data_IF_804048948256
#
_entry.id   IF_804048948256
#
_cell.length_a   1.000
_cell.length_b   1.000
_cell.length_c   1.000
_cell.angle_alpha   90.00
_cell.angle_beta   90.00
_cell.angle_gamma   90.00
#
_symmetry.space_group_name_H-M   'P 1'
#
loop_
_entity.id
_entity.type
_entity.pdbx_description
1 polymer ?
#
# COMPACT_ATOMS: atom_id res chain seq x y z
N UNK A 1 4.62 -21.63 0.78
CA UNK A 1 4.53 -20.71 1.99
C UNK A 1 5.62 -19.61 1.42
N UNK A 2 5.12 -18.10 1.71
CA UNK A 2 5.94 -17.11 0.68
C UNK A 2 6.68 -16.22 2.10
N UNK A 3 6.66 -16.64 3.61
CA UNK A 3 6.56 -16.13 4.91
C UNK A 3 7.22 -16.79 5.83
N UNK A 4 7.94 -16.80 6.60
CA UNK A 4 8.38 -17.76 7.69
C UNK A 4 6.77 -17.50 8.70
N UNK A 5 7.41 -18.39 9.95
CA UNK A 5 6.40 -18.23 10.90
C UNK A 5 6.65 -16.87 11.91
N UNK A 6 7.46 -15.88 11.64
CA UNK A 6 7.95 -14.53 12.08
C UNK A 6 7.25 -13.75 11.20
N UNK A 7 6.57 -14.42 10.14
CA UNK A 7 6.13 -13.19 8.89
C UNK A 7 7.58 -12.53 8.24
N UNK A 8 8.58 -13.07 8.23
CA UNK A 8 9.85 -12.81 7.31
C UNK A 8 9.64 -13.45 6.45
N UNK A 9 10.00 -12.76 5.17
CA UNK A 9 9.96 -13.31 3.44
C UNK A 9 11.26 -14.46 3.76
N UNK A 10 11.08 -15.86 2.77
CA UNK A 10 12.19 -16.75 2.89
C UNK A 10 13.33 -16.33 2.18
N UNK A 11 14.52 -16.48 2.51
CA UNK A 11 15.63 -16.13 1.81
C UNK A 11 15.42 -16.03 0.02
N UNK A 12 16.41 -14.77 -0.19
CA UNK A 12 16.39 -15.01 -1.62
C UNK A 12 17.38 -15.71 -2.35
N UNK A 13 17.76 -16.66 -1.57
CA UNK A 13 18.38 -18.00 -2.17
C UNK A 13 17.63 -19.19 -2.35
N UNK A 14 16.52 -19.01 -1.40
CA UNK A 14 15.43 -20.14 -1.98
C UNK A 14 14.28 -19.54 -2.63
N UNK A 15 14.05 -18.20 -2.93
CA UNK A 15 12.98 -17.58 -3.68
C UNK A 15 13.47 -18.23 -4.87
N UNK A 16 14.66 -17.96 -5.50
CA UNK A 16 15.26 -18.00 -6.49
C UNK A 16 15.17 -19.81 -6.96
N UNK A 17 15.63 -20.56 -5.92
CA UNK A 17 15.34 -22.32 -6.26
C UNK A 17 13.91 -22.58 -6.30
N UNK A 18 12.69 -21.75 -6.39
CA UNK A 18 11.56 -21.74 -6.14
C UNK A 18 10.95 -21.17 -7.27
N UNK A 19 11.68 -20.23 -8.36
CA UNK A 19 11.53 -19.65 -9.62
C UNK A 19 10.29 -18.49 -9.12
N UNK A 20 10.47 -18.11 -8.17
CA UNK A 20 9.69 -17.30 -8.21
C UNK A 20 9.54 -16.22 -8.89
N UNK A 21 8.01 -15.30 -9.67
CA UNK A 21 8.42 -14.18 -10.54
C UNK A 21 8.71 -13.08 -9.82
N UNK A 22 8.00 -12.75 -8.08
CA UNK A 22 8.71 -11.59 -7.34
C UNK A 22 9.50 -12.78 -6.26
N UNK A 23 10.47 -11.23 -6.35
CA UNK A 23 10.84 -11.46 -5.03
C UNK A 23 10.34 -10.45 -3.86
N UNK A 24 9.58 -11.06 -2.66
CA UNK A 24 9.23 -10.78 -1.76
C UNK A 24 10.20 -10.24 -0.59
N UNK A 25 10.56 -8.41 -0.94
CA UNK A 25 11.14 -7.89 -0.02
C UNK A 25 10.43 -7.41 1.26
N UNK A 26 10.98 -7.27 2.34
CA UNK A 26 10.41 -6.50 3.44
C UNK A 26 10.56 -5.26 3.20
N UNK A 27 9.13 -4.82 2.92
CA UNK A 27 8.73 -3.14 2.65
C UNK A 27 8.00 -2.23 3.50
N UNK A 28 8.08 -1.33 4.21
CA UNK A 28 7.05 -0.61 5.21
C UNK A 28 5.83 -0.16 3.91
N UNK A 29 4.29 -0.56 4.60
CA UNK A 29 3.33 0.09 3.90
C UNK A 29 3.58 1.34 3.37
N UNK A 30 4.21 2.29 4.35
CA UNK A 30 4.16 4.13 3.92
C UNK A 30 5.14 3.89 2.23
N UNK A 31 6.22 2.49 2.25
CA UNK A 31 7.28 2.60 1.15
C UNK A 31 6.35 2.34 0.24
N UNK A 32 5.19 1.55 -0.13
CA UNK A 32 4.39 0.80 -0.98
C UNK A 32 3.55 2.28 -1.22
N UNK A 33 2.43 2.65 -0.04
CA UNK A 33 1.90 4.05 -0.82
C UNK A 33 2.71 5.29 -1.36
N UNK A 34 3.97 5.23 -1.22
CA UNK A 34 5.03 5.84 -1.65
C UNK A 34 5.20 5.52 -3.58
N UNK A 35 5.41 4.49 -3.85
CA UNK A 35 5.23 3.65 -4.85
C UNK A 35 3.96 3.73 -5.63
N UNK A 36 2.80 4.24 -5.44
CA UNK A 36 1.76 4.05 -5.92
C UNK A 36 2.19 5.29 -7.12
N UNK A 37 1.68 5.06 -8.46
CA UNK A 37 1.93 5.99 -9.64
C UNK A 37 3.24 5.90 -10.28
N UNK A 38 4.08 5.31 -9.49
CA UNK A 38 5.38 5.22 -9.94
C UNK A 38 5.61 4.69 -11.51
N UNK A 39 5.37 3.22 -11.20
CA UNK A 39 5.43 2.09 -12.29
C UNK A 39 3.93 1.65 -13.13
N UNK A 40 3.08 3.07 -13.13
CA UNK A 40 1.94 2.42 -14.39
C UNK A 40 2.42 2.93 -15.68
N UNK A 41 1.81 1.57 -16.12
CA UNK A 41 2.05 2.01 -17.49
C UNK A 41 1.23 2.89 -18.55
N UNK A 42 2.00 3.33 -19.55
CA UNK A 42 0.91 4.31 -20.20
C UNK A 42 -0.14 3.53 -20.65
N UNK A 43 -1.01 4.26 -20.60
CA UNK A 43 -2.60 3.75 -21.52
C UNK A 43 -2.83 3.70 -22.88
N UNK A 44 -2.67 2.22 -23.53
CA UNK A 44 -2.67 2.04 -24.89
C UNK A 44 -3.36 2.37 -25.67
N UNK A 45 -5.33 3.06 -25.04
CA UNK A 45 -6.18 3.82 -25.88
C UNK A 45 -6.72 4.84 -24.48
N UNK A 46 -7.91 5.40 -25.11
CA UNK A 46 -8.29 6.56 -23.99
C UNK A 46 -9.49 5.54 -23.24
N UNK A 47 -8.95 5.45 -22.01
CA UNK A 47 -9.42 4.52 -21.20
C UNK A 47 -10.94 5.41 -20.44
N UNK A 48 -10.75 6.52 -20.65
CA UNK A 48 -12.38 7.88 -20.32
C UNK A 48 -12.04 8.63 -18.97
N UNK A 49 -12.44 9.39 -18.77
CA UNK A 49 -12.77 10.00 -17.53
C UNK A 49 -12.40 9.18 -16.01
N UNK A 50 -13.63 8.20 -15.91
CA UNK A 50 -13.28 7.40 -14.71
C UNK A 50 -12.19 6.58 -14.48
N UNK A 51 -11.09 6.38 -14.78
CA UNK A 51 -9.69 5.86 -14.82
C UNK A 51 -8.82 7.22 -14.07
N UNK A 52 -8.12 6.80 -13.12
CA UNK A 52 -7.47 7.98 -12.65
C UNK A 52 -6.06 8.13 -14.00
N UNK A 53 -5.60 9.85 -13.66
CA UNK A 53 -4.64 9.59 -14.53
C UNK A 53 -3.37 8.78 -14.34
N UNK A 54 -2.72 7.99 -15.36
CA UNK A 54 -1.41 7.71 -15.15
C UNK A 54 -0.83 8.42 -14.19
N UNK A 55 0.23 7.47 -13.29
CA UNK A 55 1.28 8.25 -12.37
C UNK A 55 0.48 9.34 -11.33
N UNK A 56 -0.41 9.18 -11.15
CA UNK A 56 -1.43 10.20 -10.26
C UNK A 56 -0.75 9.39 -9.02
N UNK A 57 -0.22 10.06 -8.10
CA UNK A 57 0.05 10.12 -6.49
C UNK A 57 -0.58 10.12 -5.09
N UNK A 58 -0.70 9.42 -4.38
CA UNK A 58 -1.34 9.96 -3.00
C UNK A 58 -0.54 11.00 -2.51
N UNK A 59 -0.53 11.87 -1.83
CA UNK A 59 0.14 13.01 -1.40
C UNK A 59 0.47 12.58 0.02
N UNK A 60 1.75 13.20 0.49
CA UNK A 60 2.22 12.60 1.43
C UNK A 60 1.76 12.71 3.12
N UNK A 61 0.77 13.79 3.09
CA UNK A 61 0.07 13.68 4.48
C UNK A 61 -0.98 12.70 4.53
N UNK A 62 -1.50 12.16 2.95
CA UNK A 62 -2.31 11.03 2.81
C UNK A 62 -1.81 9.65 2.81
N UNK A 63 -0.54 9.62 2.61
CA UNK A 63 0.43 8.58 2.71
C UNK A 63 0.56 8.41 3.91
N UNK A 64 0.73 9.35 4.99
CA UNK A 64 1.05 9.24 6.88
C UNK A 64 -0.32 8.60 6.99
N UNK A 65 -1.61 9.09 6.79
CA UNK A 65 -2.53 9.06 7.44
C UNK A 65 -2.99 7.57 7.23
N UNK A 66 -2.97 7.24 5.98
CA UNK A 66 -3.30 5.42 5.28
C UNK A 66 -2.42 5.11 5.64
N UNK A 67 -1.28 5.11 5.97
CA UNK A 67 -0.05 4.34 6.20
C UNK A 67 -0.73 3.76 7.79
N UNK A 68 -1.23 4.83 8.69
CA UNK A 68 -1.18 4.66 9.98
C UNK A 68 -2.66 3.41 9.87
N UNK A 69 -3.74 3.97 8.92
CA UNK A 69 -4.78 3.18 9.67
C UNK A 69 -4.09 1.53 9.09
N UNK A 70 -3.42 1.96 7.74
CA UNK A 70 -3.66 0.01 7.10
C UNK A 70 -2.85 -0.77 8.12
N UNK A 71 -1.88 0.05 8.66
CA UNK A 71 -0.27 -0.53 10.18
C UNK A 71 -1.35 -1.36 11.46
N UNK A 72 -2.66 -0.55 11.44
CA UNK A 72 -3.77 -0.80 12.63
C UNK A 72 -4.19 -2.21 12.24
N UNK A 73 -4.92 -1.65 10.74
CA UNK A 73 -5.79 -2.37 10.88
C UNK A 73 -5.00 -4.29 10.39
N UNK A 74 -3.96 -4.21 9.87
CA UNK A 74 -2.96 -5.40 9.28
C UNK A 74 -2.66 -5.86 10.23
N UNK A 75 -2.59 -5.56 11.41
CA UNK A 75 -1.97 -7.25 12.48
C UNK A 75 -2.31 -8.19 12.16
N UNK A 76 -1.39 -9.08 11.99
CA UNK A 76 -1.16 -10.67 12.54
C UNK A 76 -2.32 -11.06 13.42
N UNK A 77 -2.36 -10.76 14.41
CA UNK A 77 -3.20 -11.19 15.54
C UNK A 77 -4.39 -10.15 15.23
N UNK A 78 -5.65 -10.71 15.38
CA UNK A 78 -6.83 -10.07 15.00
C UNK A 78 -7.23 -9.36 16.36
N UNK A 79 -6.87 -9.47 17.62
CA UNK A 79 -6.44 -8.85 18.66
C UNK A 79 -5.77 -7.68 19.10
N UNK A 80 -4.92 -7.58 18.13
CA UNK A 80 -4.05 -6.10 18.24
C UNK A 80 -4.62 -5.24 17.06
N UNK A 81 -5.52 -5.70 16.44
CA UNK A 81 -6.19 -5.01 15.37
C UNK A 81 -7.33 -4.01 15.67
N UNK A 82 -7.66 -2.96 15.38
CA UNK A 82 -8.01 -1.55 15.50
C UNK A 82 -9.85 -1.80 15.38
N UNK A 83 -10.28 -1.53 16.84
CA UNK A 83 -11.53 -2.00 16.50
C UNK A 83 -12.49 -1.09 15.21
N UNK A 84 -13.70 -1.80 15.14
CA UNK A 84 -14.37 -1.20 13.82
C UNK A 84 -14.94 0.64 14.16
N UNK A 85 -15.19 0.83 14.80
CA UNK A 85 -15.65 2.19 15.75
C UNK A 85 -14.38 2.66 15.68
N UNK A 86 -13.03 2.75 16.02
CA UNK A 86 -12.02 3.65 15.54
C UNK A 86 -11.66 3.86 13.89
N UNK A 87 -11.79 2.87 13.44
CA UNK A 87 -11.83 2.47 11.60
C UNK A 87 -12.64 3.52 11.38
N UNK A 88 -13.65 3.75 11.34
CA UNK A 88 -14.01 4.29 10.87
C UNK A 88 -14.17 6.12 11.42
N UNK A 89 -13.62 6.54 12.65
CA UNK A 89 -13.45 7.58 13.25
C UNK A 89 -11.95 7.74 12.83
N UNK A 90 -11.00 7.22 11.53
CA UNK A 90 -9.69 7.27 11.66
C UNK A 90 -9.32 9.27 10.90
N UNK A 91 -8.62 9.71 10.84
CA UNK A 91 -8.55 10.90 10.21
C UNK A 91 -8.63 10.47 9.03
N UNK A 92 -7.78 9.53 8.38
CA UNK A 92 -7.79 9.33 6.98
C UNK A 92 -9.20 9.75 6.35
N UNK A 93 -10.33 9.15 6.85
CA UNK A 93 -11.22 9.44 5.95
C UNK A 93 -12.33 10.49 5.82
N UNK A 94 -11.52 11.77 6.56
CA UNK A 94 -11.86 12.85 7.07
C UNK A 94 -10.75 13.91 5.98
N UNK A 95 -9.97 13.34 5.38
CA UNK A 95 -8.94 14.15 4.62
C UNK A 95 -9.29 14.23 3.62
N UNK A 96 -9.07 15.68 3.36
CA UNK A 96 -9.18 16.45 2.20
C UNK A 96 -8.53 16.82 1.45
N UNK A 97 -7.74 16.28 0.13
CA UNK A 97 -7.08 16.65 0.15
C UNK A 97 -6.55 17.86 -1.01
N UNK A 98 -5.83 19.23 0.32
CA UNK A 98 -5.06 20.80 -0.19
C UNK A 98 -5.75 20.85 -2.34
N UNK A 99 -7.07 21.46 -2.21
CA UNK A 99 -6.45 21.17 -4.23
C UNK A 99 -4.73 21.48 -4.96
N UNK A 100 -4.51 21.08 -5.71
CA UNK A 100 -3.44 21.18 -6.42
C UNK A 100 -3.82 22.40 -7.29
N UNK A 101 -2.96 23.58 -6.42
CA UNK A 101 -2.97 24.41 -7.29
C UNK A 101 -1.83 24.46 -9.06
N UNK A 102 -2.56 23.97 -9.98
CA UNK A 102 -1.45 23.95 -10.99
C UNK A 102 -1.70 25.62 -11.69
#
# INVERSE_FOLDING_TARGET
MWFEETGESISEEEQKKRGLLLSPCKTSIRQKLREVGQKDNAPKADEGSMIETTGTRIDEAEVELLADLLEKMLRYHPEDRIPIMEVVRHPWYGYESSPCTH
#
